data_IF_366509220766
#
_entry.id   IF_366509220766
#
_cell.length_a   1.000
_cell.length_b   1.000
_cell.length_c   1.000
_cell.angle_alpha   90.00
_cell.angle_beta   90.00
_cell.angle_gamma   90.00
#
_symmetry.space_group_name_H-M   'P 1'
#
loop_
_entity.id
_entity.type
_entity.pdbx_description
1 polymer ?
#
# COMPACT_ATOMS: atom_id res chain seq x y z
N UNK A 1 29.57 9.93 22.11
CA UNK A 1 29.38 7.80 22.41
C UNK A 1 27.85 8.08 21.46
N UNK A 2 26.84 8.85 21.53
CA UNK A 2 25.64 8.45 20.82
C UNK A 2 25.18 7.65 19.63
N UNK A 3 25.57 8.64 18.45
CA UNK A 3 25.42 8.64 17.24
C UNK A 3 25.77 6.84 16.75
N UNK A 4 26.91 6.62 17.16
CA UNK A 4 27.28 4.83 16.70
C UNK A 4 26.05 4.23 17.04
N UNK A 5 25.61 4.31 18.01
CA UNK A 5 24.85 3.63 18.58
C UNK A 5 23.10 3.54 17.81
N UNK A 6 23.21 5.22 17.66
CA UNK A 6 22.08 5.38 16.68
C UNK A 6 22.09 4.34 15.48
N UNK A 7 23.31 4.79 14.51
CA UNK A 7 23.62 4.39 13.23
C UNK A 7 23.16 2.24 13.29
N UNK A 8 24.20 2.17 14.26
CA UNK A 8 23.68 0.36 14.61
C UNK A 8 22.69 -0.21 14.62
N UNK A 9 21.49 1.07 15.21
CA UNK A 9 20.12 0.64 15.52
C UNK A 9 19.50 0.75 14.29
N UNK A 10 19.77 2.02 13.42
CA UNK A 10 18.63 1.56 12.04
C UNK A 10 19.70 1.00 11.25
N UNK A 11 20.65 0.38 11.04
CA UNK A 11 20.82 -0.72 10.39
C UNK A 11 20.37 -1.66 10.68
N UNK A 12 19.86 -2.27 11.94
CA UNK A 12 19.21 -3.44 12.67
C UNK A 12 17.87 -3.16 11.80
N UNK A 13 17.62 -1.99 11.99
CA UNK A 13 15.67 -1.80 11.48
C UNK A 13 15.66 -1.69 9.66
N UNK A 14 16.64 -1.17 8.73
CA UNK A 14 16.95 -1.56 8.01
C UNK A 14 16.48 -3.42 7.36
N UNK A 15 17.54 -3.95 7.96
CA UNK A 15 17.54 -5.08 7.38
C UNK A 15 16.59 -5.85 7.85
N UNK A 16 15.65 -5.76 9.06
CA UNK A 16 14.04 -6.05 9.92
C UNK A 16 13.23 -6.22 8.40
N UNK A 17 13.19 -4.71 8.22
CA UNK A 17 12.32 -3.91 6.97
C UNK A 17 12.32 -4.44 5.43
N UNK A 18 13.75 -5.07 4.87
CA UNK A 18 14.18 -5.56 4.16
C UNK A 18 13.53 -6.87 4.16
N UNK A 19 13.52 -8.01 5.24
CA UNK A 19 13.27 -9.45 5.54
C UNK A 19 11.72 -9.36 5.48
N UNK A 20 11.45 -8.05 6.07
CA UNK A 20 9.57 -8.38 6.16
C UNK A 20 8.88 -7.78 4.49
N UNK A 21 9.89 -7.33 4.03
CA UNK A 21 9.16 -6.80 2.38
C UNK A 21 9.71 -8.26 1.75
N UNK A 22 10.25 -8.47 1.61
CA UNK A 22 10.78 -9.88 0.86
C UNK A 22 9.80 -11.37 1.66
N UNK A 23 9.51 -11.65 2.37
CA UNK A 23 8.56 -12.09 2.91
C UNK A 23 7.29 -12.08 3.05
N UNK A 24 6.68 -10.40 2.79
CA UNK A 24 5.45 -10.34 1.84
C UNK A 24 4.89 -10.18 0.67
N UNK A 25 6.34 -10.16 -0.07
CA UNK A 25 6.46 -11.06 -1.58
C UNK A 25 6.15 -12.35 -1.58
N UNK A 26 6.92 -12.64 -1.16
CA UNK A 26 6.79 -14.10 -1.03
C UNK A 26 5.29 -14.77 -0.83
N UNK A 27 4.47 -13.87 0.35
CA UNK A 27 3.60 -14.26 0.86
C UNK A 27 2.23 -13.66 -0.60
N UNK A 28 2.48 -12.90 -1.00
CA UNK A 28 1.49 -12.02 -2.20
C UNK A 28 1.88 -13.12 -3.57
N UNK A 29 3.05 -13.30 -3.97
CA UNK A 29 3.11 -14.72 -4.75
C UNK A 29 2.30 -15.51 -4.80
N UNK A 30 2.89 -16.33 -3.32
CA UNK A 30 1.61 -17.43 -3.09
C UNK A 30 0.24 -17.08 -3.24
N UNK A 31 0.03 -16.14 -2.82
CA UNK A 31 -1.53 -15.74 -3.31
C UNK A 31 -2.14 -15.70 -4.64
N UNK A 32 -1.36 -15.15 -5.21
CA UNK A 32 -1.51 -14.75 -7.03
C UNK A 32 -1.59 -16.26 -7.55
N UNK A 33 -0.51 -17.09 -7.39
CA UNK A 33 -0.33 -18.12 -7.94
C UNK A 33 -1.65 -18.80 -7.28
N UNK A 34 -2.16 -19.50 -6.24
CA UNK A 34 -3.40 -19.94 -5.64
C UNK A 34 -4.72 -19.28 -6.09
N UNK A 35 -5.02 -17.88 -6.72
CA UNK A 35 -6.03 -17.26 -6.96
C UNK A 35 -6.18 -17.59 -8.59
N UNK A 36 -4.78 -17.73 -9.50
CA UNK A 36 -4.47 -17.99 -10.61
C UNK A 36 -4.90 -19.65 -11.13
N UNK A 37 -4.56 -21.14 -10.19
CA UNK A 37 -4.98 -22.20 -10.22
C UNK A 37 -6.37 -22.37 -9.81
N UNK A 38 -7.05 -21.23 -8.72
CA UNK A 38 -8.24 -21.46 -8.44
C UNK A 38 -9.47 -20.44 -9.63
N UNK A 39 -9.00 -20.02 -10.53
CA UNK A 39 -9.98 -19.70 -11.46
C UNK A 39 -9.19 -20.05 -12.68
N UNK A 40 -8.36 -20.87 -13.07
CA UNK A 40 -8.54 -21.54 -14.08
C UNK A 40 -9.03 -23.10 -14.04
N UNK A 41 -9.39 -23.37 -12.44
CA UNK A 41 -10.38 -24.58 -12.51
C UNK A 41 -12.05 -24.31 -12.13
N UNK A 42 -11.98 -23.21 -11.84
CA UNK A 42 -13.28 -22.38 -12.40
C UNK A 42 -14.15 -22.20 -13.97
N UNK A 43 -12.68 -21.74 -14.28
CA UNK A 43 -13.13 -21.75 -15.95
C UNK A 43 -13.20 -23.10 -16.42
N UNK A 44 -12.27 -24.02 -16.39
CA UNK A 44 -12.80 -25.67 -17.05
C UNK A 44 -13.67 -26.05 -16.54
N UNK A 45 -14.21 -25.69 -15.33
CA UNK A 45 -15.48 -26.12 -14.50
C UNK A 45 -17.08 -25.27 -15.38
N UNK A 46 -16.76 -24.51 -16.02
CA UNK A 46 -17.59 -23.13 -16.73
C UNK A 46 -17.52 -23.89 -18.11
N UNK A 47 -16.51 -24.11 -18.73
CA UNK A 47 -16.42 -24.72 -19.83
C UNK A 47 -17.28 -26.05 -19.86
N UNK A 48 -16.81 -27.14 -18.76
CA UNK A 48 -17.25 -28.48 -18.51
C UNK A 48 -18.86 -28.22 -18.99
N UNK A 49 -19.71 -26.80 -17.91
CA UNK A 49 -20.85 -26.92 -18.04
C UNK A 49 -21.46 -26.39 -19.04
N UNK A 50 -20.73 -25.45 -20.12
CA UNK A 50 -21.64 -24.49 -21.51
C UNK A 50 -21.10 -26.13 -22.18
N UNK A 51 -20.11 -26.54 -22.43
CA UNK A 51 -19.94 -27.93 -23.68
C UNK A 51 -20.98 -28.90 -22.93
N UNK A 52 -21.36 -29.31 -21.65
CA UNK A 52 -22.54 -30.40 -21.27
C UNK A 52 -24.18 -29.78 -21.67
N UNK A 53 -24.08 -28.45 -21.59
CA UNK A 53 -25.33 -27.85 -22.30
C UNK A 53 -25.51 -28.12 -23.72
N UNK A 54 -24.28 -27.90 -24.37
CA UNK A 54 -24.74 -27.33 -25.85
C UNK A 54 -24.78 -28.86 -26.52
N UNK A 55 -23.97 -30.34 -25.79
CA UNK A 55 -23.66 -31.40 -26.20
C UNK A 55 -25.48 -32.10 -26.09
N UNK A 56 -26.40 -31.61 -25.22
CA UNK A 56 -27.71 -32.46 -24.78
C UNK A 56 -28.70 -31.45 -26.16
N UNK A 57 -27.90 -30.95 -27.10
CA UNK A 57 -28.79 -29.78 -28.14
C UNK A 57 -28.67 -30.46 -29.46
N UNK A 58 -27.74 -31.18 -29.84
CA UNK A 58 -28.05 -31.93 -30.91
C UNK A 58 -28.57 -32.48 -31.49
N UNK A 59 -29.52 -33.04 -31.25
CA UNK A 59 -30.45 -33.60 -31.79
C UNK A 59 -31.77 -33.07 -32.71
N UNK A 60 -31.51 -31.90 -33.53
CA UNK A 60 -32.50 -31.03 -34.01
C UNK A 60 -31.38 -30.91 -35.77
N UNK A 61 -31.90 -31.65 -36.82
CA UNK A 61 -30.45 -32.07 -38.66
C UNK A 61 -32.29 -31.14 -38.97
N UNK A 62 -31.42 -29.62 -39.24
CA UNK A 62 -31.92 -28.60 -39.83
C UNK A 62 -30.91 -28.32 -40.83
N UNK A 63 -30.56 -29.46 -42.13
CA UNK A 63 -30.06 -28.90 -43.75
C UNK A 63 -30.44 -28.41 -44.35
N UNK A 64 -30.73 -27.18 -44.55
CA UNK A 64 -30.73 -26.41 -45.77
C UNK A 64 -30.38 -24.93 -45.90
N UNK A 65 -29.60 -24.89 -47.14
CA UNK A 65 -29.89 -23.43 -47.59
C UNK A 65 -29.31 -21.77 -47.05
N UNK A 66 -28.54 -21.71 -47.86
CA UNK A 66 -28.79 -20.02 -48.48
C UNK A 66 -28.89 -19.04 -48.01
N UNK A 67 -27.33 -18.21 -47.44
CA UNK A 67 -27.39 -16.50 -47.67
C UNK A 67 -26.53 -16.02 -47.04
N UNK A 68 -25.09 -15.35 -47.75
CA UNK A 68 -23.99 -14.74 -47.08
C UNK A 68 -24.39 -13.08 -47.04
N UNK A 69 -25.51 -12.70 -46.14
CA UNK A 69 -26.21 -11.31 -46.33
C UNK A 69 -24.80 -10.29 -45.69
N UNK A 70 -24.16 -9.78 -47.01
CA UNK A 70 -22.85 -9.11 -46.49
C UNK A 70 -23.85 -7.75 -45.88
N UNK A 71 -23.24 -7.12 -44.93
CA UNK A 71 -23.20 -5.10 -44.84
C UNK A 71 -21.61 -5.32 -44.17
N UNK A 72 -21.00 -4.55 -44.71
CA UNK A 72 -19.93 -3.54 -45.00
C UNK A 72 -18.79 -3.88 -43.67
N UNK A 73 -17.54 -4.74 -44.03
CA UNK A 73 -16.82 -4.06 -43.54
C UNK A 73 -15.28 -3.86 -44.73
N UNK A 74 -14.85 -2.62 -45.03
CA UNK A 74 -13.74 -2.49 -45.87
C UNK A 74 -12.53 -3.43 -45.32
N UNK A 75 -11.89 -3.56 -46.25
CA UNK A 75 -10.28 -4.06 -45.46
C UNK A 75 -9.55 -2.95 -45.56
N UNK A 76 -8.21 -3.07 -44.71
CA UNK A 76 -7.76 -2.05 -44.51
C UNK A 76 -6.68 -1.74 -45.84
N UNK A 77 -6.53 -0.65 -45.73
CA UNK A 77 -5.26 -0.01 -46.90
C UNK A 77 -4.00 -0.23 -46.63
N UNK A 78 -3.41 -1.01 -47.31
CA UNK A 78 -2.05 -0.37 -46.92
C UNK A 78 -1.27 0.86 -48.08
N UNK A 79 -1.37 1.81 -46.96
CA UNK A 79 -0.67 2.58 -47.24
C UNK A 79 0.96 2.78 -47.11
N UNK A 80 1.30 3.31 -48.14
CA UNK A 80 3.23 3.70 -47.87
C UNK A 80 3.40 4.60 -47.00
N UNK A 81 4.38 4.29 -46.10
CA UNK A 81 6.11 4.28 -46.38
C UNK A 81 6.39 5.86 -46.80
N UNK A 82 7.68 5.85 -45.29
CA UNK A 82 8.77 7.42 -45.44
C UNK A 82 7.99 8.39 -45.32
N UNK A 83 8.60 8.77 -43.72
CA UNK A 83 9.97 9.56 -44.39
C UNK A 83 10.42 9.53 -42.60
N UNK A 84 11.34 8.89 -42.21
CA UNK A 84 12.82 9.20 -41.42
C UNK A 84 14.00 9.21 -41.96
N UNK A 85 15.29 9.80 -42.03
CA UNK A 85 15.54 11.23 -40.93
C UNK A 85 15.66 12.27 -41.06
N UNK A 86 16.03 12.97 -39.80
CA UNK A 86 17.07 14.28 -39.98
C UNK A 86 17.62 14.49 -38.49
N UNK A 87 19.01 13.98 -38.05
CA UNK A 87 19.41 14.50 -37.04
C UNK A 87 19.79 16.09 -37.42
N UNK A 88 20.06 17.31 -37.36
CA UNK A 88 20.62 18.44 -37.01
C UNK A 88 22.00 18.50 -35.86
N UNK A 89 22.45 18.61 -36.26
CA UNK A 89 24.03 18.83 -34.92
C UNK A 89 24.18 20.41 -35.25
N UNK A 90 24.88 20.37 -34.00
CA UNK A 90 25.23 21.86 -33.35
C UNK A 90 24.34 22.42 -31.89
N UNK A 91 24.60 23.41 -31.20
CA UNK A 91 26.16 24.23 -30.98
C UNK A 91 26.66 23.84 -29.65
N UNK A 92 28.01 23.62 -29.19
CA UNK A 92 28.77 24.50 -28.56
C UNK A 92 29.78 25.32 -28.18
N UNK A 93 29.96 26.36 -27.94
CA UNK A 93 31.00 26.00 -26.29
C UNK A 93 30.93 27.06 -25.25
N UNK A 94 31.29 26.80 -24.25
CA UNK A 94 31.53 28.22 -23.65
C UNK A 94 31.29 27.41 -22.16
N UNK A 95 32.55 26.73 -21.18
CA UNK A 95 34.01 27.06 -20.79
C UNK A 95 33.50 27.92 -19.39
N UNK A 96 33.23 27.79 -18.22
CA UNK A 96 34.62 28.44 -17.55
C UNK A 96 34.97 27.38 -15.57
N UNK A 97 35.79 26.66 -15.62
CA UNK A 97 36.68 27.11 -14.74
C UNK A 97 36.09 26.42 -12.67
N UNK A 98 36.59 25.08 -12.38
CA UNK A 98 37.36 25.37 -10.69
C UNK A 98 38.47 26.42 -10.91
N UNK A 99 39.25 26.30 -9.60
CA UNK A 99 38.71 25.70 -7.97
C UNK A 99 38.08 27.07 -7.01
N UNK A 100 38.32 27.78 -6.22
CA UNK A 100 38.90 27.07 -5.29
C UNK A 100 38.58 27.35 -3.47
N UNK A 101 39.13 26.68 -2.32
CA UNK A 101 38.39 26.84 -1.19
C UNK A 101 39.08 28.04 -0.56
N UNK A 102 38.50 28.66 0.73
CA UNK A 102 39.11 29.41 1.85
C UNK A 102 38.35 29.69 3.15
N UNK A 103 38.92 29.77 4.35
CA UNK A 103 38.75 29.57 5.41
C UNK A 103 38.00 30.70 5.83
N UNK A 104 37.21 30.98 6.95
CA UNK A 104 36.51 32.05 8.04
C UNK A 104 35.94 31.03 9.17
N UNK A 105 37.15 31.30 10.30
CA UNK A 105 36.49 31.40 11.74
C UNK A 105 36.86 32.79 12.05
N UNK A 106 36.10 33.63 12.90
CA UNK A 106 35.83 33.13 13.99
C UNK A 106 34.18 33.72 14.39
N UNK A 107 33.51 34.16 16.00
CA UNK A 107 34.29 35.02 17.14
C UNK A 107 33.36 34.52 18.46
N UNK A 108 33.58 34.49 19.32
CA UNK A 108 32.85 34.42 21.01
C UNK A 108 31.78 35.05 20.57
N UNK A 109 30.79 35.48 21.54
CA UNK A 109 30.20 36.21 22.87
C UNK A 109 29.06 35.13 23.43
N UNK A 110 29.12 35.81 24.63
CA UNK A 110 28.55 35.54 25.72
C UNK A 110 28.03 36.21 26.91
N UNK A 111 26.74 35.49 27.04
CA UNK A 111 25.55 36.22 28.42
C UNK A 111 24.64 34.86 28.97
N UNK A 112 23.95 34.37 29.68
CA UNK A 112 24.33 34.94 31.13
C UNK A 112 22.35 34.79 31.25
N UNK A 113 21.95 33.57 32.45
CA UNK A 113 21.50 33.59 33.09
C UNK A 113 20.20 34.36 33.62
N UNK A 114 18.98 33.63 33.57
CA UNK A 114 17.67 34.36 34.34
C UNK A 114 16.45 33.25 34.70
N UNK A 115 16.35 32.56 35.61
CA UNK A 115 14.89 31.98 36.04
C UNK A 115 14.49 32.94 37.39
N UNK A 116 12.85 32.68 37.85
CA UNK A 116 11.65 31.98 36.93
C UNK A 116 10.84 33.04 36.93
N UNK A 117 9.60 33.13 36.65
CA UNK A 117 8.28 33.34 37.41
C UNK A 117 6.64 32.53 37.29
N UNK A 118 6.09 32.17 37.97
CA UNK A 118 5.12 31.21 37.83
C UNK A 118 3.98 32.22 37.41
N UNK A 119 3.23 31.87 36.68
CA UNK A 119 1.81 31.88 36.89
C UNK A 119 0.95 30.79 36.69
N UNK A 120 -0.34 30.30 37.05
CA UNK A 120 -0.75 29.21 36.77
C UNK A 120 -2.01 29.47 36.07
N UNK A 121 -2.55 28.52 35.44
CA UNK A 121 -4.12 27.89 35.42
C UNK A 121 -4.92 26.03 35.87
N UNK A 122 -5.37 26.16 36.81
CA UNK A 122 -6.27 25.20 36.68
C UNK A 122 -5.79 23.47 36.17
N UNK A 123 -6.18 22.95 37.70
CA UNK A 123 -6.14 21.57 37.74
C UNK A 123 -6.99 20.79 36.40
N UNK A 124 -5.58 19.75 36.07
CA UNK A 124 -6.42 18.23 35.51
C UNK A 124 -5.52 17.15 36.34
N UNK A 125 -6.65 16.08 36.93
CA UNK A 125 -5.99 15.24 38.30
C UNK A 125 -4.86 14.60 37.62
N UNK A 126 -3.90 14.57 38.43
CA UNK A 126 -2.35 12.98 38.01
C UNK A 126 -3.42 11.59 38.34
N UNK A 127 -2.62 11.23 37.21
CA UNK A 127 -3.07 9.97 37.02
C UNK A 127 -1.96 9.04 36.40
N UNK A 128 -0.93 9.11 37.47
CA UNK A 128 0.56 8.03 36.58
C UNK A 128 0.35 6.85 37.62
N UNK A 129 -0.91 5.78 37.02
CA UNK A 129 -0.40 4.58 36.94
C UNK A 129 0.39 3.79 35.82
N UNK A 130 1.62 3.40 36.05
CA UNK A 130 2.38 2.57 35.48
C UNK A 130 2.20 1.53 34.36
N UNK A 131 3.66 1.69 33.65
CA UNK A 131 3.37 0.62 32.52
C UNK A 131 3.56 -0.44 32.22
N UNK A 132 2.37 -1.22 32.72
CA UNK A 132 2.60 -2.56 32.66
C UNK A 132 2.78 -3.21 31.32
N UNK A 133 4.04 -4.29 31.28
CA UNK A 133 4.49 -4.78 29.74
C UNK A 133 3.31 -6.19 29.43
N UNK A 134 2.31 -5.47 28.71
CA UNK A 134 1.48 -6.37 28.09
C UNK A 134 2.23 -7.35 26.78
N UNK A 135 2.40 -8.35 27.10
CA UNK A 135 2.85 -9.19 26.46
C UNK A 135 2.63 -9.11 24.90
N UNK A 136 3.30 -9.48 23.22
CA UNK A 136 2.98 -10.40 22.76
C UNK A 136 1.86 -10.36 21.56
N UNK A 137 0.55 -9.96 22.59
CA UNK A 137 -0.87 -9.77 21.89
C UNK A 137 -1.00 -8.49 21.46
N UNK A 138 -1.64 -8.06 19.95
CA UNK A 138 -2.10 -7.02 19.59
C UNK A 138 -2.85 -6.20 19.76
N UNK A 139 -2.96 -5.37 20.78
CA UNK A 139 -4.21 -4.95 21.14
C UNK A 139 -5.10 -3.71 20.61
N UNK A 140 -6.21 -4.21 20.37
CA UNK A 140 -6.69 -3.79 19.51
C UNK A 140 -7.40 -2.79 19.06
N UNK A 141 -7.26 -1.67 18.23
CA UNK A 141 -7.58 -0.61 17.58
C UNK A 141 -9.37 -0.25 18.00
N UNK A 142 -9.16 1.51 17.94
CA UNK A 142 -10.40 1.86 18.47
C UNK A 142 -11.50 1.63 17.25
N UNK A 143 -10.61 1.57 16.20
CA UNK A 143 -11.77 1.02 14.91
C UNK A 143 -12.22 -0.71 14.91
N UNK A 144 -11.71 -1.61 14.91
CA UNK A 144 -11.57 -3.24 14.83
C UNK A 144 -12.70 -2.90 16.45
N UNK A 145 -12.54 -2.41 17.75
CA UNK A 145 -13.14 -2.38 18.73
C UNK A 145 -15.01 -1.75 18.11
N UNK A 146 -14.88 -0.83 17.63
CA UNK A 146 -16.09 -0.60 16.62
C UNK A 146 -16.86 -1.04 15.90
N UNK A 147 -15.86 -1.82 15.05
CA UNK A 147 -16.54 -2.99 14.02
C UNK A 147 -17.12 -3.60 14.85
N UNK A 148 -16.47 -4.36 16.29
CA UNK A 148 -16.93 -5.96 17.11
C UNK A 148 -18.12 -4.88 17.70
N UNK A 149 -18.17 -3.82 18.54
CA UNK A 149 -19.10 -3.18 19.07
C UNK A 149 -20.26 -2.97 18.50
N UNK A 150 -20.07 -2.49 17.03
CA UNK A 150 -21.21 -2.98 15.72
C UNK A 150 -21.84 -4.27 15.63
N UNK A 151 -21.11 -5.10 15.20
CA UNK A 151 -21.37 -6.42 15.03
C UNK A 151 -22.21 -7.34 16.25
N UNK A 152 -21.74 -6.74 17.82
CA UNK A 152 -22.39 -6.83 19.00
C UNK A 152 -23.90 -6.26 19.14
N UNK A 153 -24.56 -5.10 18.11
CA UNK A 153 -25.17 -4.35 18.20
C UNK A 153 -25.21 -3.34 19.18
N UNK A 154 -24.47 -3.16 19.62
CA UNK A 154 -24.48 -1.97 20.60
C UNK A 154 -24.17 -0.78 20.37
N UNK A 155 -25.14 0.27 20.53
CA UNK A 155 -25.82 1.54 20.08
C UNK A 155 -25.02 2.03 21.02
N UNK A 156 -24.60 3.07 20.61
CA UNK A 156 -23.81 4.24 21.02
C UNK A 156 -22.23 4.26 20.78
N UNK A 157 -22.16 3.07 19.77
CA UNK A 157 -20.48 3.17 19.35
C UNK A 157 -19.33 4.11 19.23
N UNK A 158 -20.39 4.76 19.06
CA UNK A 158 -19.24 6.02 17.51
C UNK A 158 -19.41 6.94 19.15
N UNK A 159 -19.57 7.23 19.81
CA UNK A 159 -19.30 8.04 21.19
C UNK A 159 -18.88 7.54 22.04
N UNK A 160 -18.28 5.91 22.02
CA UNK A 160 -18.04 4.99 22.94
C UNK A 160 -16.30 5.60 23.19
N UNK A 161 -15.62 6.07 23.89
CA UNK A 161 -13.95 5.92 23.88
C UNK A 161 -13.54 3.89 24.13
N UNK A 162 -12.29 4.35 23.84
CA UNK A 162 -11.75 3.12 23.49
C UNK A 162 -11.69 1.83 25.11
N UNK A 163 -11.65 2.69 26.53
CA UNK A 163 -12.20 1.91 27.18
C UNK A 163 -13.46 1.52 27.36
N UNK A 164 -14.32 2.01 27.34
CA UNK A 164 -16.00 1.80 27.29
C UNK A 164 -16.19 0.81 25.71
N UNK A 165 -15.38 1.14 24.90
CA UNK A 165 -15.55 0.11 23.91
C UNK A 165 -15.17 -1.60 24.21
N UNK A 166 -14.12 -1.75 24.90
CA UNK A 166 -13.10 -2.66 25.61
C UNK A 166 -13.93 -3.27 26.90
N UNK A 167 -14.66 -2.74 27.50
CA UNK A 167 -15.63 -3.34 28.42
C UNK A 167 -16.83 -3.52 27.39
N UNK A 168 -17.61 -3.25 26.89
CA UNK A 168 -18.88 -3.60 26.11
C UNK A 168 -18.52 -4.56 25.39
N UNK A 169 -17.23 -5.01 24.71
CA UNK A 169 -17.03 -6.08 23.84
C UNK A 169 -16.67 -7.07 24.87
N UNK A 170 -15.84 -7.13 25.32
CA UNK A 170 -15.21 -8.07 25.92
C UNK A 170 -16.01 -8.20 27.55
N UNK A 171 -17.36 -8.03 28.42
CA UNK A 171 -18.16 -8.17 29.07
C UNK A 171 -19.16 -9.07 29.12
N UNK A 172 -19.34 -9.23 27.71
CA UNK A 172 -20.34 -10.67 27.42
C UNK A 172 -19.66 -11.85 26.81
#
# INVERSE_FOLDING_TARGET
>A
MGEKKAIKRLQKQIGELQQSLDDVRKLAEKQLGKAASETDALRRELLKRIGAISGDSDDKKVESSDAPRAVVAPKPTPSASASKPKPAASVKPGESKKPVPKTATPKTAATKTSTPKTAAPKAKPSGTTQAAKSSGAKSPTVKELREQAKAKGIKGYSSMTKAELLNAVGGA
#
